data_IF_580447353990
#
_entry.id   IF_580447353990
#
_cell.length_a   1.000
_cell.length_b   1.000
_cell.length_c   1.000
_cell.angle_alpha   90.00
_cell.angle_beta   90.00
_cell.angle_gamma   90.00
#
_symmetry.space_group_name_H-M   'P 1'
#
loop_
_entity.id
_entity.type
_entity.pdbx_description
1 polymer ?
#
# COMPACT_ATOMS: atom_id res chain seq x y z
N UNK A 1 7.72 28.99 -5.85
CA UNK A 1 8.27 27.29 -5.23
C UNK A 1 7.56 26.75 -3.71
N UNK A 2 6.39 26.37 -4.31
CA UNK A 2 5.38 25.64 -2.58
C UNK A 2 6.14 24.42 -2.54
N UNK A 3 6.16 24.07 -1.43
CA UNK A 3 7.35 23.03 -0.14
C UNK A 3 6.09 22.81 -0.20
N UNK A 4 5.35 21.52 -0.62
CA UNK A 4 4.47 20.96 0.21
C UNK A 4 4.78 19.89 1.16
N UNK A 5 4.75 20.25 2.41
CA UNK A 5 5.18 19.47 3.55
C UNK A 5 4.40 18.09 3.78
N UNK A 6 4.85 17.10 3.48
CA UNK A 6 3.66 16.06 4.12
C UNK A 6 3.73 15.62 5.12
N UNK A 7 2.95 16.29 6.08
CA UNK A 7 2.67 15.80 7.75
C UNK A 7 2.47 14.72 7.98
N UNK A 8 3.66 14.19 8.20
CA UNK A 8 3.03 12.23 8.28
C UNK A 8 2.20 12.17 10.03
N UNK A 9 0.42 12.18 9.74
CA UNK A 9 -0.13 12.13 11.06
C UNK A 9 0.37 11.28 11.94
N UNK A 10 1.21 10.94 12.86
CA UNK A 10 1.38 9.68 14.03
C UNK A 10 -0.44 9.86 14.92
N UNK A 11 -1.03 8.83 14.94
CA UNK A 11 -2.67 8.77 14.70
C UNK A 11 -1.99 8.14 16.26
N UNK A 12 -2.33 9.10 17.27
CA UNK A 12 -1.87 9.06 18.28
C UNK A 12 -3.39 8.46 19.41
N UNK A 13 -3.30 6.61 19.96
CA UNK A 13 -4.58 6.94 20.90
C UNK A 13 -4.71 7.76 22.04
N UNK A 14 -5.98 7.46 22.61
CA UNK A 14 -5.98 8.84 23.90
C UNK A 14 -5.41 8.40 24.93
N UNK A 15 -5.18 7.39 25.05
CA UNK A 15 -4.09 6.91 25.85
C UNK A 15 -2.12 6.79 25.82
N UNK A 16 -2.06 7.64 24.97
CA UNK A 16 -0.65 8.04 23.87
C UNK A 16 -0.10 6.33 23.96
N UNK A 17 -0.63 5.37 23.64
CA UNK A 17 0.33 4.55 22.74
C UNK A 17 0.22 4.81 21.14
N UNK A 18 1.58 4.61 21.12
CA UNK A 18 1.78 4.74 19.11
C UNK A 18 0.77 3.77 18.89
N UNK A 19 -0.57 3.49 18.18
CA UNK A 19 -1.24 2.67 17.16
C UNK A 19 0.00 2.94 16.09
N UNK A 20 0.29 1.32 16.27
CA UNK A 20 1.23 1.41 15.05
C UNK A 20 -0.43 0.92 13.87
N UNK A 21 -0.82 2.17 12.91
CA UNK A 21 -1.69 1.91 12.30
C UNK A 21 -1.61 0.53 11.61
N UNK A 22 -2.80 -0.07 11.49
CA UNK A 22 -3.02 -1.37 11.14
C UNK A 22 -2.46 -1.44 9.57
N UNK A 23 -2.36 -0.40 8.81
CA UNK A 23 -2.33 -0.27 7.60
C UNK A 23 -0.64 0.43 6.83
N UNK A 24 -0.46 0.77 7.99
CA UNK A 24 1.15 1.27 7.64
C UNK A 24 2.10 -0.02 7.75
N UNK A 25 2.93 -0.11 6.84
CA UNK A 25 3.95 -1.25 6.22
C UNK A 25 5.00 -0.64 6.89
N UNK A 26 6.62 -0.72 7.88
CA UNK A 26 7.32 -0.93 7.96
C UNK A 26 8.53 -1.71 7.62
N UNK A 27 9.22 -0.95 6.61
CA UNK A 27 10.01 -1.57 5.86
C UNK A 27 11.38 -2.28 6.79
N UNK A 28 11.86 -3.34 6.14
CA UNK A 28 13.29 -4.13 6.84
C UNK A 28 14.41 -2.96 7.02
N UNK A 29 14.61 -2.51 5.67
CA UNK A 29 15.89 -0.95 5.38
C UNK A 29 15.08 0.13 4.50
N UNK A 30 15.63 1.01 5.30
CA UNK A 30 15.75 2.28 4.22
C UNK A 30 15.60 1.54 2.24
N UNK A 31 14.49 2.17 1.47
CA UNK A 31 14.06 2.31 0.76
C UNK A 31 14.43 3.56 -0.33
N UNK A 32 14.99 3.74 -1.11
CA UNK A 32 15.23 4.62 -2.14
C UNK A 32 14.52 4.53 -3.43
N UNK A 33 13.41 5.54 -3.52
CA UNK A 33 13.08 5.72 -4.89
C UNK A 33 12.90 7.36 -4.87
N UNK A 34 12.93 7.36 -6.35
CA UNK A 34 12.95 8.99 -7.25
C UNK A 34 13.61 9.80 -6.09
N UNK A 35 14.95 9.53 -5.26
CA UNK A 35 15.66 10.50 -4.49
C UNK A 35 15.19 10.67 -2.98
N UNK A 36 13.53 10.00 -3.20
CA UNK A 36 13.36 10.02 -1.56
C UNK A 36 13.50 8.83 -0.83
N UNK A 37 13.64 8.69 0.76
CA UNK A 37 13.81 7.89 1.16
C UNK A 37 13.05 7.28 2.07
N UNK A 38 12.21 5.90 1.66
CA UNK A 38 11.29 5.54 2.86
C UNK A 38 11.58 4.71 3.90
N UNK A 39 11.17 4.79 4.95
CA UNK A 39 11.20 3.18 5.83
C UNK A 39 10.10 3.28 6.59
N UNK A 40 8.68 3.50 5.82
CA UNK A 40 7.37 3.09 5.81
C UNK A 40 6.63 3.62 4.78
N UNK A 41 5.61 2.78 4.74
CA UNK A 41 4.65 2.40 3.70
C UNK A 41 3.19 2.69 4.21
N UNK A 42 2.76 3.98 4.06
CA UNK A 42 1.00 4.06 4.48
C UNK A 42 0.34 3.63 3.52
N UNK A 43 -0.73 2.24 4.21
CA UNK A 43 -2.09 2.30 2.91
C UNK A 43 -3.05 2.62 4.46
N UNK A 44 -3.13 3.03 5.32
CA UNK A 44 -4.58 3.62 5.75
C UNK A 44 -5.67 4.16 4.64
N UNK A 45 -5.33 5.12 3.62
CA UNK A 45 -6.09 5.63 2.52
C UNK A 45 -6.30 4.40 1.55
N UNK A 46 -6.43 3.03 2.13
CA UNK A 46 -7.11 2.13 1.66
C UNK A 46 -8.55 1.68 1.75
N UNK A 47 -9.14 2.48 3.22
CA UNK A 47 -10.26 2.38 3.42
C UNK A 47 -11.26 3.77 2.68
N UNK A 48 -10.17 4.36 2.16
CA UNK A 48 -11.53 5.25 1.27
C UNK A 48 -11.17 4.84 -0.32
N UNK A 49 -10.53 3.84 -0.61
CA UNK A 49 -10.37 3.63 -1.98
C UNK A 49 -11.76 3.33 -2.47
N UNK A 50 -12.83 3.37 -3.45
CA UNK A 50 -13.89 2.81 -3.96
C UNK A 50 -14.17 1.51 -4.94
N UNK A 51 -15.48 0.84 -4.99
CA UNK A 51 -15.60 -0.28 -6.07
C UNK A 51 -14.59 0.46 -7.10
N UNK A 52 -15.07 1.32 -7.57
CA UNK A 52 -14.36 2.10 -9.07
C UNK A 52 -13.04 1.58 -9.01
N UNK A 53 -12.08 1.57 -8.05
CA UNK A 53 -11.10 1.62 -7.96
C UNK A 53 -10.27 0.59 -7.98
N UNK A 54 -11.12 -0.48 -7.31
CA UNK A 54 -10.74 -2.21 -7.54
C UNK A 54 -11.27 -3.07 -8.92
N UNK A 55 -12.17 -2.02 -9.29
CA UNK A 55 -12.78 -2.45 -10.65
C UNK A 55 -11.67 -1.76 -12.03
N UNK A 56 -10.87 -0.75 -11.29
CA UNK A 56 -9.98 -0.39 -12.34
C UNK A 56 -8.29 -1.20 -12.21
N UNK A 57 -8.35 -1.55 -10.58
CA UNK A 57 -7.16 -2.00 -10.01
C UNK A 57 -7.21 -3.60 -11.20
N UNK A 58 -8.52 -4.37 -11.11
CA UNK A 58 -8.31 -5.29 -11.72
C UNK A 58 -8.36 -5.49 -13.28
N UNK A 59 -8.80 -4.38 -13.85
CA UNK A 59 -8.14 -4.10 -15.58
C UNK A 59 -6.83 -4.24 -15.96
N UNK A 60 -6.49 -3.27 -15.04
CA UNK A 60 -4.80 -3.61 -14.94
C UNK A 60 -4.33 -4.58 -14.82
N UNK A 61 -4.74 -5.61 -13.97
CA UNK A 61 -4.22 -6.95 -13.59
C UNK A 61 -4.43 -7.70 -14.90
N UNK A 62 -5.84 -7.60 -15.28
CA UNK A 62 -6.06 -8.59 -16.87
C UNK A 62 -5.36 -8.09 -17.86
N UNK A 63 -4.71 -6.74 -17.99
CA UNK A 63 -3.89 -6.45 -19.56
C UNK A 63 -2.39 -6.81 -19.37
N UNK A 64 -1.84 -6.73 -17.73
CA UNK A 64 -0.65 -7.51 -17.71
C UNK A 64 0.12 -8.58 -17.92
N UNK A 65 -1.47 -9.41 -18.24
CA UNK A 65 -1.81 -11.10 -18.65
C UNK A 65 -1.37 -12.05 -18.02
N UNK A 66 -1.72 -10.91 -16.31
CA UNK A 66 -1.50 -12.07 -14.97
C UNK A 66 -3.08 -12.59 -14.96
N UNK A 67 -3.00 -14.12 -14.86
CA UNK A 67 -4.28 -14.30 -14.80
C UNK A 67 -4.48 -15.03 -12.90
N UNK A 68 -4.92 -14.66 -12.11
CA UNK A 68 -5.47 -14.96 -11.08
C UNK A 68 -6.72 -15.23 -10.69
N UNK A 69 -7.23 -16.79 -10.55
CA UNK A 69 -8.89 -16.84 -9.89
C UNK A 69 -8.94 -16.18 -8.61
N UNK A 70 -8.20 -15.63 -8.20
CA UNK A 70 -8.20 -14.53 -6.85
C UNK A 70 -7.35 -13.40 -7.03
N UNK A 71 -7.64 -12.55 -7.43
CA UNK A 71 -6.98 -11.26 -7.55
C UNK A 71 -6.98 -10.47 -6.71
N UNK A 72 -7.19 -10.47 -5.66
CA UNK A 72 -7.34 -10.09 -4.04
C UNK A 72 -5.98 -10.58 -3.04
N UNK A 73 -5.66 -12.11 -3.65
CA UNK A 73 -4.48 -12.86 -3.33
C UNK A 73 -3.30 -12.68 -4.17
N UNK A 74 -3.03 -12.16 -4.86
CA UNK A 74 -1.95 -11.54 -5.76
C UNK A 74 -1.25 -10.33 -5.32
N UNK A 75 0.65 -10.55 -5.71
CA UNK A 75 0.97 -9.83 -5.54
C UNK A 75 0.90 -8.55 -6.40
N UNK A 76 0.56 -9.02 -7.49
CA UNK A 76 0.89 -7.76 -8.36
C UNK A 76 -0.86 -6.65 -8.20
N UNK A 77 -2.01 -7.39 -7.67
CA UNK A 77 -3.22 -6.24 -7.46
C UNK A 77 -3.07 -5.68 -6.06
N UNK A 78 -2.25 -6.39 -4.85
CA UNK A 78 -1.86 -6.09 -3.69
C UNK A 78 -1.08 -4.31 -4.41
N UNK A 79 -0.08 -4.55 -5.20
CA UNK A 79 0.81 -3.70 -6.08
C UNK A 79 -0.09 -2.42 -6.30
N UNK A 80 -1.10 -2.71 -6.87
CA UNK A 80 -1.76 -1.96 -7.58
C UNK A 80 -2.79 -1.33 -6.48
N UNK A 81 -3.27 -1.48 -5.54
CA UNK A 81 -4.39 -1.40 -4.80
C UNK A 81 -3.04 -0.73 -3.51
N UNK A 82 -2.13 -0.66 -3.40
CA UNK A 82 -1.17 0.01 -2.65
C UNK A 82 -0.88 1.21 -3.33
N UNK A 83 -0.31 1.59 -4.92
CA UNK A 83 -0.32 2.25 -5.64
C UNK A 83 -1.55 3.26 -5.52
N UNK A 84 -2.65 2.63 -5.78
CA UNK A 84 -3.67 3.76 -5.60
C UNK A 84 -3.99 4.16 -4.60
N UNK A 85 -3.65 3.66 -3.11
CA UNK A 85 -3.87 4.56 -1.99
C UNK A 85 -2.45 5.33 -1.23
N UNK A 86 -1.58 4.90 -2.29
CA UNK A 86 -0.78 5.95 -1.63
C UNK A 86 -0.25 7.09 -2.67
N UNK A 87 -1.14 6.61 -3.55
CA UNK A 87 -0.03 7.59 -4.62
C UNK A 87 1.08 7.56 -5.74
N UNK A 88 1.99 6.55 -4.86
CA UNK A 88 2.99 6.23 -5.57
C UNK A 88 3.08 5.29 -6.74
N UNK A 89 3.91 5.25 -7.67
CA UNK A 89 3.99 4.45 -9.37
C UNK A 89 3.91 3.07 -8.87
N UNK A 90 3.72 2.08 -9.29
CA UNK A 90 3.61 0.97 -9.64
C UNK A 90 5.21 0.20 -9.20
N UNK A 91 6.00 1.48 -10.27
CA UNK A 91 7.26 1.12 -10.37
C UNK A 91 8.04 0.72 -8.46
N UNK A 92 7.51 1.63 -7.50
CA UNK A 92 7.90 1.77 -6.29
C UNK A 92 7.72 0.15 -5.78
N UNK A 93 6.57 0.08 -6.01
CA UNK A 93 6.01 -1.64 -5.48
C UNK A 93 6.56 -2.30 -5.90
N UNK A 94 7.30 -2.19 -7.40
CA UNK A 94 8.23 -3.41 -7.99
C UNK A 94 9.16 -3.23 -7.31
N UNK A 95 10.02 -2.19 -6.92
CA UNK A 95 11.26 -2.02 -6.76
C UNK A 95 11.43 -2.50 -5.18
N UNK A 96 10.31 -2.93 -4.55
CA UNK A 96 10.52 -3.40 -2.99
C UNK A 96 11.37 -4.68 -2.73
N UNK A 97 12.13 -4.79 -1.88
CA UNK A 97 12.25 -6.00 -1.75
C UNK A 97 10.86 -7.17 -1.01
N UNK A 98 11.60 -8.62 -1.53
CA UNK A 98 10.99 -9.35 -1.17
C UNK A 98 9.90 -9.79 -0.27
N UNK A 99 10.98 -9.59 0.85
CA UNK A 99 10.51 -9.48 2.44
C UNK A 99 9.21 -8.15 2.55
N UNK A 100 9.76 -7.03 1.80
CA UNK A 100 8.64 -5.66 2.33
C UNK A 100 7.66 -5.78 1.20
N UNK A 101 7.54 -6.61 0.03
CA UNK A 101 6.19 -6.09 -0.90
C UNK A 101 5.60 -7.50 -0.09
N UNK A 102 5.73 -8.74 0.28
CA UNK A 102 5.02 -9.25 1.16
C UNK A 102 4.44 -9.21 2.46
N UNK A 103 4.94 -7.92 3.25
CA UNK A 103 4.35 -7.06 4.19
C UNK A 103 2.89 -6.30 3.67
N UNK A 104 3.17 -6.06 2.39
CA UNK A 104 2.58 -4.44 1.50
C UNK A 104 1.31 -5.53 1.02
N UNK A 105 1.59 -6.52 0.57
CA UNK A 105 0.57 -7.92 0.08
C UNK A 105 0.22 -8.12 1.07
N UNK A 106 0.26 -8.48 2.33
CA UNK A 106 -0.66 -8.99 3.68
C UNK A 106 -1.51 -8.29 4.28
N UNK A 107 -1.25 -6.90 4.47
CA UNK A 107 -1.83 -5.40 4.57
C UNK A 107 -2.55 -5.40 3.73
N UNK A 108 -2.85 -5.61 2.49
CA UNK A 108 -3.83 -5.15 1.47
C UNK A 108 -4.79 -6.51 1.22
N UNK A 109 -3.98 -7.75 1.44
CA UNK A 109 -5.03 -9.23 1.60
C UNK A 109 -5.72 -8.69 3.31
N UNK A 110 -4.86 -8.67 4.14
CA UNK A 110 -5.51 -8.46 5.17
C UNK A 110 -6.89 -7.39 6.03
N UNK A 111 -6.78 -6.52 4.70
CA UNK A 111 -7.62 -5.39 4.95
C UNK A 111 -8.78 -5.98 4.02
N UNK A 112 -8.64 -6.93 2.84
CA UNK A 112 -10.18 -7.45 2.65
C UNK A 112 -11.01 -8.60 2.84
N UNK A 113 -9.87 -9.30 3.94
CA UNK A 113 -10.12 -10.68 4.64
C UNK A 113 -11.19 -9.85 6.40
N UNK A 114 -10.36 -9.13 6.86
CA UNK A 114 -10.68 -8.94 8.27
C UNK A 114 -12.36 -8.60 8.24
N UNK A 115 -12.94 -9.68 9.37
CA UNK A 115 -14.25 -9.48 9.15
C UNK A 115 -14.99 -8.04 9.83
N UNK A 116 -15.53 -7.76 9.38
CA UNK A 116 -16.67 -6.14 9.94
C UNK A 116 -16.85 -6.57 11.67
#
# INVERSE_FOLDING_TARGET
MKKENTEVVEVLSEKGEVIESELVVSLSKSYQFEGKTYDKIDLSNLEDLTAADMIAAQKVLDRSGSFSFNPELSLEYSCIMASKATGQPLEFFHGLRPKDALKVKNRVTGFFYKED
#
